data_IF_826813055064
#
_entry.id   IF_826813055064
#
_cell.length_a   1.000
_cell.length_b   1.000
_cell.length_c   1.000
_cell.angle_alpha   90.00
_cell.angle_beta   90.00
_cell.angle_gamma   90.00
#
_symmetry.space_group_name_H-M   'P 1'
#
loop_
_entity.id
_entity.type
_entity.pdbx_description
1 polymer ?
#
# COMPACT_ATOMS: atom_id res chain seq x y z
N UNK A 1 -15.32 -45.21 -88.43
CA UNK A 1 -16.02 -45.04 -87.06
C UNK A 1 -15.05 -45.04 -86.43
N UNK A 2 -14.46 -44.00 -85.97
CA UNK A 2 -13.40 -44.69 -84.38
C UNK A 2 -13.60 -44.47 -83.32
N UNK A 3 -13.87 -45.65 -82.09
CA UNK A 3 -14.55 -44.79 -80.83
C UNK A 3 -13.15 -44.94 -80.03
N UNK A 4 -13.63 -43.80 -79.33
CA UNK A 4 -11.82 -43.27 -78.47
C UNK A 4 -12.53 -43.51 -77.53
N UNK A 5 -11.69 -44.60 -76.68
CA UNK A 5 -11.79 -44.82 -74.82
C UNK A 5 -10.79 -43.64 -73.98
N UNK A 6 -11.57 -43.29 -73.70
CA UNK A 6 -11.07 -42.03 -72.33
C UNK A 6 -10.69 -43.16 -71.19
N UNK A 7 -9.77 -43.42 -70.94
CA UNK A 7 -9.40 -43.76 -69.77
C UNK A 7 -9.28 -43.06 -68.43
N UNK A 8 -10.10 -42.50 -67.80
CA UNK A 8 -9.97 -41.51 -66.85
C UNK A 8 -8.88 -41.92 -65.38
N UNK A 9 -7.88 -41.28 -65.80
CA UNK A 9 -6.49 -41.37 -64.73
C UNK A 9 -7.63 -41.04 -63.04
N UNK A 10 -7.65 -41.75 -62.46
CA UNK A 10 -8.11 -41.43 -61.00
C UNK A 10 -6.34 -40.71 -60.33
N UNK A 11 -6.33 -39.81 -60.34
CA UNK A 11 -5.06 -39.23 -59.39
C UNK A 11 -5.47 -38.55 -58.31
N UNK A 12 -4.88 -40.07 -57.42
CA UNK A 12 -4.83 -39.93 -55.48
C UNK A 12 -4.01 -38.80 -55.54
N UNK A 13 -5.01 -37.75 -54.89
CA UNK A 13 -4.15 -36.37 -54.47
C UNK A 13 -4.04 -37.19 -52.75
N UNK A 14 -2.68 -37.38 -52.58
CA UNK A 14 -2.62 -37.69 -51.00
C UNK A 14 -2.45 -36.15 -50.51
N UNK A 15 -3.64 -35.85 -49.48
CA UNK A 15 -3.77 -34.63 -48.82
C UNK A 15 -2.77 -35.41 -47.58
N UNK A 16 -1.54 -34.34 -47.14
CA UNK A 16 -0.65 -34.62 -46.47
C UNK A 16 -1.07 -33.48 -45.20
N UNK A 17 -2.02 -33.73 -44.27
CA UNK A 17 -1.90 -32.74 -43.39
C UNK A 17 -1.07 -32.77 -42.24
N UNK A 18 -0.36 -31.45 -42.53
CA UNK A 18 0.38 -31.38 -40.63
C UNK A 18 -0.09 -31.56 -39.87
N UNK A 19 0.61 -32.74 -38.86
CA UNK A 19 0.22 -33.33 -37.48
C UNK A 19 1.01 -31.58 -36.66
N UNK A 20 -0.09 -30.61 -36.88
CA UNK A 20 0.38 -29.46 -35.92
C UNK A 20 0.45 -30.08 -34.46
N UNK A 21 1.14 -30.25 -34.18
CA UNK A 21 1.95 -30.79 -32.63
C UNK A 21 1.08 -29.60 -31.67
N UNK A 22 -0.07 -30.10 -31.00
CA UNK A 22 -0.78 -29.34 -30.10
C UNK A 22 0.50 -29.11 -28.68
N UNK A 23 1.11 -28.47 -29.06
CA UNK A 23 1.90 -28.05 -27.89
C UNK A 23 0.92 -27.78 -26.57
N UNK A 24 0.89 -28.31 -25.70
CA UNK A 24 0.24 -28.81 -24.22
C UNK A 24 0.94 -27.26 -23.90
N UNK A 25 0.55 -26.13 -24.27
CA UNK A 25 0.70 -24.79 -22.91
C UNK A 25 0.11 -25.24 -21.36
N UNK A 26 0.80 -26.20 -20.46
CA UNK A 26 0.38 -25.99 -19.47
C UNK A 26 -0.19 -24.94 -19.02
N UNK A 27 -1.11 -24.60 -18.58
CA UNK A 27 -2.37 -23.45 -17.66
C UNK A 27 -0.83 -22.78 -16.98
N UNK A 28 -0.39 -21.80 -17.36
CA UNK A 28 0.38 -20.71 -16.64
C UNK A 28 0.04 -20.49 -15.85
N UNK A 29 0.60 -20.59 -14.66
CA UNK A 29 0.64 -20.53 -12.87
C UNK A 29 0.65 -19.39 -12.87
N UNK A 30 -0.53 -18.15 -12.99
CA UNK A 30 -0.65 -16.65 -12.78
C UNK A 30 -0.51 -16.91 -11.04
N UNK A 31 0.21 -15.34 -10.53
CA UNK A 31 -0.21 -15.18 -9.06
C UNK A 31 -1.09 -15.50 -8.87
N UNK A 32 -1.82 -15.94 -7.77
CA UNK A 32 -3.19 -15.50 -6.87
C UNK A 32 -3.29 -14.72 -6.16
N UNK A 33 -3.90 -13.43 -6.24
CA UNK A 33 -4.37 -12.43 -5.05
C UNK A 33 -5.59 -12.95 -4.70
N UNK A 34 -5.61 -12.84 -3.55
CA UNK A 34 -6.80 -12.18 -2.65
C UNK A 34 -7.02 -11.09 -1.42
N UNK A 35 -8.27 -10.52 -1.21
CA UNK A 35 -7.80 -9.16 -0.79
C UNK A 35 -9.26 -9.04 0.16
N UNK A 36 -9.24 -8.59 1.61
CA UNK A 36 -10.16 -8.06 2.35
C UNK A 36 -10.33 -6.35 2.25
N UNK A 37 -12.18 -5.59 2.54
CA UNK A 37 -11.59 -4.44 3.09
C UNK A 37 -12.47 -4.33 4.55
N UNK A 38 -11.53 -3.50 5.09
CA UNK A 38 -12.03 -3.08 6.60
C UNK A 38 -12.45 -1.74 6.77
N UNK A 39 -14.02 -1.25 6.66
CA UNK A 39 -14.58 0.02 6.62
C UNK A 39 -14.56 0.30 8.18
N UNK A 40 -14.39 1.32 8.58
CA UNK A 40 -14.68 2.07 10.16
C UNK A 40 -15.56 3.56 9.62
N UNK A 41 -15.99 4.01 10.69
CA UNK A 41 -16.05 5.07 10.74
C UNK A 41 -16.23 5.65 12.13
N UNK A 42 -16.06 7.21 13.03
CA UNK A 42 -16.06 7.20 14.08
C UNK A 42 -15.93 8.65 13.96
N UNK A 43 -17.20 9.29 15.25
CA UNK A 43 -17.11 10.48 15.21
C UNK A 43 -16.44 10.75 16.59
N UNK A 44 -15.96 11.76 16.10
CA UNK A 44 -14.74 12.44 17.23
C UNK A 44 -14.84 14.22 17.12
N UNK A 45 -14.18 14.98 18.34
CA UNK A 45 -14.32 16.05 18.46
C UNK A 45 -13.29 16.35 17.35
N UNK A 46 -13.26 17.74 17.46
CA UNK A 46 -12.65 18.82 16.31
C UNK A 46 -11.29 19.07 16.51
N UNK A 47 -10.49 18.38 18.18
CA UNK A 47 -9.53 18.60 18.50
C UNK A 47 -8.84 16.89 18.75
N UNK A 48 -9.68 16.33 18.49
CA UNK A 48 -9.36 14.91 18.46
C UNK A 48 -7.98 14.44 17.92
N UNK A 49 -7.26 13.35 18.21
CA UNK A 49 -6.00 12.63 17.98
C UNK A 49 -6.58 11.38 16.90
N UNK A 50 -6.07 11.54 15.25
CA UNK A 50 -5.86 10.37 15.06
C UNK A 50 -4.91 8.97 14.87
N UNK A 51 -4.46 8.19 15.15
CA UNK A 51 -3.12 7.71 15.96
C UNK A 51 -3.55 6.33 14.88
N UNK A 52 -2.29 5.88 13.58
CA UNK A 52 -2.00 5.09 12.73
C UNK A 52 -1.03 4.91 12.68
N UNK A 53 -0.69 3.06 12.90
CA UNK A 53 0.62 2.22 12.95
C UNK A 53 0.65 0.86 12.03
N UNK A 54 1.23 1.53 10.51
CA UNK A 54 1.03 0.77 9.77
C UNK A 54 2.42 0.46 9.43
N UNK A 55 2.04 -1.07 8.42
CA UNK A 55 3.62 -1.68 7.66
C UNK A 55 3.12 -2.05 6.68
N UNK A 56 3.76 -2.39 5.34
CA UNK A 56 4.17 -2.65 4.06
C UNK A 56 2.65 -2.28 3.41
N UNK A 57 1.96 -1.06 3.15
CA UNK A 57 1.23 -0.34 2.43
C UNK A 57 1.28 0.77 2.54
N UNK A 58 0.62 1.50 1.94
CA UNK A 58 0.82 3.22 2.23
C UNK A 58 -0.70 3.43 2.86
N UNK A 59 -0.58 4.80 3.40
CA UNK A 59 -1.47 5.39 4.34
C UNK A 59 -1.40 6.97 3.26
N UNK A 60 -2.70 6.88 2.90
CA UNK A 60 -3.15 7.72 1.83
C UNK A 60 -4.24 8.92 3.06
N UNK A 61 -4.02 9.85 3.64
CA UNK A 61 -5.07 10.80 4.30
C UNK A 61 -5.64 11.74 3.33
N UNK A 62 -6.98 12.35 3.53
CA UNK A 62 -7.41 13.55 3.16
C UNK A 62 -8.07 14.20 4.11
N UNK A 63 -7.90 15.33 4.51
CA UNK A 63 -8.89 16.33 5.44
C UNK A 63 -9.37 16.82 4.89
N UNK A 64 -10.90 17.21 5.89
CA UNK A 64 -11.89 17.51 5.77
C UNK A 64 -12.68 18.68 6.63
N UNK A 65 -14.06 18.72 6.66
CA UNK A 65 -14.32 19.80 7.83
C UNK A 65 -15.56 19.24 8.69
N UNK A 66 -15.76 17.90 8.61
CA UNK A 66 -16.39 16.85 9.18
C UNK A 66 -15.86 16.22 10.57
N UNK A 67 -16.48 16.28 11.75
CA UNK A 67 -15.87 15.68 12.69
C UNK A 67 -16.47 14.05 12.92
N UNK A 68 -15.97 13.48 11.88
CA UNK A 68 -15.72 12.36 11.91
C UNK A 68 -13.78 11.71 11.15
N UNK A 69 -14.27 10.54 11.22
CA UNK A 69 -12.88 9.88 10.85
C UNK A 69 -13.48 8.54 10.13
N UNK A 70 -13.39 8.86 8.76
CA UNK A 70 -13.57 7.39 8.18
C UNK A 70 -12.28 6.93 7.42
N UNK A 71 -11.91 5.24 7.88
CA UNK A 71 -11.07 4.39 6.88
C UNK A 71 -11.67 3.27 6.60
N UNK A 72 -11.30 3.62 5.33
CA UNK A 72 -11.03 2.07 4.15
C UNK A 72 -9.55 1.54 4.20
N UNK A 73 -9.48 0.16 4.58
CA UNK A 73 -8.15 -0.78 4.99
C UNK A 73 -8.73 -1.92 3.79
N UNK A 74 -7.66 -1.91 3.03
CA UNK A 74 -7.51 -2.85 2.27
C UNK A 74 -6.74 -3.93 2.34
N UNK A 75 -6.45 -5.20 2.76
CA UNK A 75 -5.56 -6.04 2.73
C UNK A 75 -5.42 -7.13 2.01
N UNK A 76 -4.38 -6.96 0.86
CA UNK A 76 -4.15 -8.16 -0.03
C UNK A 76 -2.86 -8.83 -0.27
N UNK A 77 -3.07 -10.33 -0.25
CA UNK A 77 -2.12 -11.20 -0.19
C UNK A 77 -2.21 -11.39 -1.94
N UNK A 78 -0.83 -12.10 -2.00
CA UNK A 78 -0.42 -13.00 -3.55
C UNK A 78 0.58 -13.77 -3.17
N UNK A 79 0.56 -14.84 -4.52
CA UNK A 79 1.66 -16.11 -4.30
C UNK A 79 0.49 -17.11 -4.99
N UNK A 80 1.48 -18.28 -5.04
CA UNK A 80 1.08 -19.63 -5.79
C UNK A 80 0.14 -20.11 -5.33
N UNK A 81 0.53 -20.34 -4.02
CA UNK A 81 -0.60 -21.25 -2.85
C UNK A 81 -1.74 -20.53 -2.42
N UNK A 82 -2.96 -20.96 -2.62
CA UNK A 82 -4.17 -20.45 -2.32
C UNK A 82 -4.42 -20.63 -0.92
N UNK A 83 -4.40 -21.54 -0.04
CA UNK A 83 -4.63 -22.09 1.08
C UNK A 83 -3.32 -21.07 2.19
N UNK A 84 -1.93 -21.32 1.71
CA UNK A 84 -1.39 -20.39 2.14
C UNK A 84 -1.65 -18.76 2.46
N UNK A 85 -2.23 -18.23 1.07
CA UNK A 85 -3.24 -17.25 0.56
C UNK A 85 -4.15 -16.75 1.89
N UNK A 86 -5.18 -17.20 2.44
CA UNK A 86 -6.05 -17.72 2.81
C UNK A 86 -5.36 -17.21 4.35
N UNK A 87 -4.68 -18.43 4.93
CA UNK A 87 -3.88 -18.13 6.12
C UNK A 87 -3.22 -17.12 6.31
N UNK A 88 -2.28 -16.29 5.31
CA UNK A 88 -1.78 -15.24 5.73
C UNK A 88 -2.90 -13.78 5.69
N UNK A 89 -3.97 -13.98 5.12
CA UNK A 89 -5.22 -12.72 4.81
C UNK A 89 -5.61 -12.85 6.45
N UNK A 90 -6.23 -14.27 6.79
CA UNK A 90 -6.33 -14.09 8.61
C UNK A 90 -5.60 -13.60 9.30
N UNK A 91 -3.78 -14.04 9.23
CA UNK A 91 -2.94 -13.50 10.12
C UNK A 91 -2.91 -11.82 10.19
N UNK A 92 -3.24 -11.34 8.94
CA UNK A 92 -3.31 -9.62 9.07
C UNK A 92 -4.33 -9.18 9.54
N UNK A 93 -4.65 -8.63 10.45
CA UNK A 93 -5.62 -7.54 11.39
C UNK A 93 -5.04 -6.52 12.04
N UNK A 94 -6.22 -5.56 11.78
CA UNK A 94 -5.79 -4.26 12.24
C UNK A 94 -6.92 -3.92 13.68
N UNK A 95 -6.53 -3.32 14.49
CA UNK A 95 -6.81 -3.24 16.12
C UNK A 95 -7.67 -1.72 16.02
N UNK A 96 -8.61 -1.72 16.65
CA UNK A 96 -9.23 -0.40 16.94
C UNK A 96 -9.44 -0.03 18.13
N UNK A 97 -9.06 1.52 18.56
CA UNK A 97 -9.55 1.92 19.77
C UNK A 97 -10.01 3.01 19.40
N UNK A 98 -11.04 3.77 20.17
CA UNK A 98 -11.57 4.76 19.86
C UNK A 98 -12.59 5.68 21.28
N UNK A 99 -12.24 6.83 21.05
CA UNK A 99 -13.38 7.49 21.70
C UNK A 99 -13.93 9.23 21.01
N UNK A 100 -14.44 9.78 22.05
CA UNK A 100 -14.71 11.08 21.02
C UNK A 100 -13.41 12.18 21.09
N UNK A 101 -12.41 12.04 21.63
CA UNK A 101 -11.13 12.40 21.46
C UNK A 101 -10.05 11.60 21.06
N UNK A 102 -10.03 10.43 20.71
CA UNK A 102 -9.25 9.78 20.03
C UNK A 102 -9.41 8.38 19.00
N UNK A 103 -8.57 8.47 17.86
CA UNK A 103 -9.37 7.44 17.41
C UNK A 103 -8.02 6.63 16.76
N UNK A 104 -7.98 5.43 17.07
CA UNK A 104 -6.31 4.44 16.88
C UNK A 104 -6.69 3.29 15.83
N UNK A 105 -5.83 3.06 15.13
CA UNK A 105 -5.73 1.77 13.83
C UNK A 105 -4.36 1.42 14.00
N UNK A 106 -4.08 0.24 14.12
CA UNK A 106 -2.87 -0.65 14.14
C UNK A 106 -3.08 -1.55 13.71
N UNK A 107 -1.53 -2.23 12.64
CA UNK A 107 -1.79 -2.97 11.80
C UNK A 107 -1.07 -4.10 13.06
N UNK A 108 -1.64 -5.20 13.11
CA UNK A 108 -1.07 -6.78 13.34
C UNK A 108 -1.11 -7.38 12.66
N UNK A 109 0.22 -8.05 12.35
CA UNK A 109 0.52 -9.16 11.90
C UNK A 109 0.68 -10.32 12.66
N UNK A 110 -0.22 -11.38 13.02
CA UNK A 110 0.13 -12.39 13.88
C UNK A 110 1.28 -13.51 13.35
N UNK A 111 1.89 -13.82 14.04
CA UNK A 111 3.35 -15.29 13.65
C UNK A 111 2.46 -16.38 13.89
N UNK A 112 2.64 -16.98 12.54
CA UNK A 112 1.76 -18.26 12.50
C UNK A 112 2.49 -19.06 12.97
N UNK A 113 1.85 -20.55 13.68
CA UNK A 113 2.62 -21.61 15.00
C UNK A 113 3.87 -22.14 14.00
N UNK A 114 3.92 -21.88 12.87
CA UNK A 114 4.97 -22.32 11.96
C UNK A 114 6.22 -21.65 12.36
N UNK A 115 6.74 -20.80 13.07
CA UNK A 115 7.58 -19.99 13.59
C UNK A 115 9.12 -20.04 12.25
N UNK A 116 8.62 -19.54 11.32
CA UNK A 116 9.85 -19.11 10.50
C UNK A 116 9.14 -17.69 9.60
N UNK A 117 9.53 -16.73 9.79
CA UNK A 117 8.89 -15.30 9.52
C UNK A 117 10.28 -14.83 8.40
N UNK A 118 11.29 -15.49 8.12
CA UNK A 118 12.79 -15.10 7.38
C UNK A 118 13.26 -16.70 6.77
N UNK A 119 12.40 -17.74 6.71
CA UNK A 119 13.54 -18.48 5.99
C UNK A 119 12.46 -19.88 5.26
N UNK A 120 12.51 -19.74 4.38
CA UNK A 120 12.12 -20.88 3.08
C UNK A 120 10.79 -20.59 2.69
N UNK A 121 11.00 -19.98 1.12
CA UNK A 121 10.24 -20.24 0.04
C UNK A 121 8.75 -20.23 -0.16
N UNK A 122 7.78 -19.37 1.11
CA UNK A 122 6.74 -18.50 1.20
C UNK A 122 6.80 -17.47 0.16
N UNK A 123 6.34 -17.67 -1.41
CA UNK A 123 6.42 -16.69 -2.28
C UNK A 123 4.85 -15.66 -1.78
N UNK A 124 4.50 -15.32 -0.87
CA UNK A 124 3.77 -14.83 -0.29
C UNK A 124 3.59 -13.11 -0.02
N UNK A 125 3.59 -12.29 -0.84
CA UNK A 125 3.35 -10.87 -0.81
C UNK A 125 2.23 -10.25 -0.37
N UNK A 126 2.96 -9.52 0.81
CA UNK A 126 1.03 -8.75 1.15
C UNK A 126 1.09 -6.82 0.82
N UNK A 127 0.71 -6.66 1.16
CA UNK A 127 -0.06 -5.02 1.04
C UNK A 127 -0.99 -4.69 2.16
N UNK A 128 -1.03 -3.38 2.38
CA UNK A 128 -2.06 -3.30 3.50
C UNK A 128 -2.27 -1.56 3.25
N UNK A 129 -2.86 -1.46 2.53
CA UNK A 129 -3.44 0.59 2.47
C UNK A 129 -4.50 0.73 3.49
N UNK A 130 -4.41 1.89 3.25
CA UNK A 130 -4.99 2.78 4.27
C UNK A 130 -5.24 4.12 3.45
N UNK A 131 -6.86 3.79 3.15
CA UNK A 131 -7.72 5.46 2.90
C UNK A 131 -8.24 6.26 4.11
N UNK A 132 -7.98 7.29 4.65
CA UNK A 132 -8.22 7.94 5.46
C UNK A 132 -9.10 9.23 5.03
N UNK A 133 -10.12 9.52 5.64
CA UNK A 133 -10.75 10.87 5.95
C UNK A 133 -10.89 11.23 7.50
N UNK A 134 -10.37 12.43 7.85
CA UNK A 134 -10.32 13.12 9.17
C UNK A 134 -10.78 14.61 8.91
N UNK A 135 -11.12 15.39 10.19
CA UNK A 135 -11.45 16.43 10.48
C UNK A 135 -9.88 17.16 10.28
N UNK A 136 -9.63 17.90 9.45
CA UNK A 136 -7.93 19.39 9.14
C UNK A 136 -8.03 19.36 10.70
N UNK A 137 -8.56 19.93 11.35
CA UNK A 137 -8.26 20.50 12.72
C UNK A 137 -7.48 19.74 14.33
N UNK A 138 -7.94 17.94 13.66
CA UNK A 138 -7.14 17.00 14.89
C UNK A 138 -5.92 16.99 14.52
N UNK A 139 -5.05 16.47 15.25
CA UNK A 139 -3.74 16.25 14.99
C UNK A 139 -3.44 14.48 15.01
N UNK A 140 -2.74 14.13 14.58
CA UNK A 140 -2.02 13.14 13.68
C UNK A 140 -0.82 12.54 14.27
N UNK A 141 -1.04 11.05 14.27
CA UNK A 141 0.32 10.19 14.82
C UNK A 141 0.44 8.77 14.02
N UNK A 142 1.29 9.46 12.79
CA UNK A 142 1.18 8.83 11.91
C UNK A 142 2.47 8.06 11.74
N UNK A 143 3.01 6.17 11.94
CA UNK A 143 4.07 5.99 11.90
C UNK A 143 4.01 4.50 10.73
N UNK A 144 4.58 4.52 9.59
CA UNK A 144 4.77 3.42 8.75
C UNK A 144 5.53 3.41 7.63
N UNK A 145 5.67 1.60 8.42
CA UNK A 145 7.14 1.41 7.78
C UNK A 145 6.64 0.57 6.04
N UNK A 146 7.70 0.89 5.43
CA UNK A 146 7.68 0.17 3.95
C UNK A 146 6.51 0.78 3.35
N UNK A 147 6.31 1.93 2.81
CA UNK A 147 5.04 2.11 2.29
C UNK A 147 5.16 4.00 2.30
N UNK A 148 4.66 4.42 1.98
CA UNK A 148 4.31 6.10 1.95
C UNK A 148 3.17 6.49 2.72
N UNK A 149 3.29 7.92 3.05
CA UNK A 149 2.54 8.66 3.59
C UNK A 149 2.17 9.64 2.97
N UNK A 150 0.97 10.00 2.32
CA UNK A 150 0.03 10.79 1.77
C UNK A 150 -0.43 11.83 2.32
N UNK A 151 -0.40 13.21 2.65
CA UNK A 151 -1.43 13.95 3.33
C UNK A 151 -1.62 15.03 2.48
N UNK A 152 -2.67 15.81 2.70
CA UNK A 152 -3.20 16.96 1.52
C UNK A 152 -3.06 18.84 2.62
N UNK A 153 -3.24 18.43 3.79
CA UNK A 153 -3.59 19.82 4.69
C UNK A 153 -3.81 19.07 6.17
N UNK A 154 -2.89 19.86 7.36
CA UNK A 154 -3.22 19.36 8.63
C UNK A 154 -3.43 21.13 9.82
N UNK A 155 -4.52 21.17 10.29
CA UNK A 155 -4.05 22.79 11.16
C UNK A 155 -4.32 21.91 12.56
N UNK A 156 -3.93 20.82 12.79
CA UNK A 156 -3.61 20.20 14.50
C UNK A 156 -1.96 19.56 13.99
N UNK A 157 -1.40 19.52 15.32
CA UNK A 157 0.19 18.70 15.50
C UNK A 157 0.00 17.63 14.62
N UNK A 158 0.95 17.70 13.31
CA UNK A 158 1.28 16.46 12.91
C UNK A 158 2.69 15.79 13.57
N UNK A 159 2.80 14.28 13.98
CA UNK A 159 3.84 13.62 14.56
C UNK A 159 3.86 12.52 13.48
N UNK A 160 4.49 12.47 12.35
CA UNK A 160 4.85 11.33 11.29
C UNK A 160 6.05 10.39 11.36
N UNK A 161 6.14 9.48 10.99
CA UNK A 161 7.41 8.58 11.16
C UNK A 161 7.40 8.12 9.80
N UNK A 162 7.91 8.08 8.78
CA UNK A 162 7.86 7.07 7.79
C UNK A 162 9.48 6.22 7.71
N UNK A 163 9.65 5.04 7.46
CA UNK A 163 10.84 4.11 7.38
C UNK A 163 10.45 3.39 5.98
N UNK A 164 11.19 3.36 5.28
CA UNK A 164 11.25 2.65 3.99
C UNK A 164 10.45 2.70 2.89
N UNK A 165 10.44 4.36 2.71
CA UNK A 165 8.89 4.74 2.28
C UNK A 165 9.10 5.92 1.30
N UNK A 166 7.80 6.83 1.39
CA UNK A 166 8.44 8.39 1.13
C UNK A 166 6.81 9.22 1.69
N UNK A 167 7.34 10.59 2.11
CA UNK A 167 6.28 11.15 2.55
C UNK A 167 5.47 12.34 1.41
N UNK A 168 4.49 12.61 1.25
CA UNK A 168 4.16 13.35 0.12
C UNK A 168 3.17 14.30 1.16
N UNK A 169 3.66 15.59 1.30
CA UNK A 169 2.61 16.34 2.30
C UNK A 169 2.45 17.40 1.52
N UNK A 170 1.14 18.15 2.19
CA UNK A 170 0.86 19.60 1.47
C UNK A 170 1.13 20.20 2.86
N UNK A 171 0.31 20.74 3.57
CA UNK A 171 0.43 22.15 4.49
C UNK A 171 0.47 21.73 5.70
N UNK A 172 1.28 21.58 6.63
CA UNK A 172 1.27 21.21 7.82
C UNK A 172 1.33 22.80 8.92
N UNK A 173 -0.09 23.21 9.16
CA UNK A 173 -0.42 24.76 9.69
C UNK A 173 0.02 24.91 11.35
N UNK A 174 0.33 23.97 11.74
CA UNK A 174 0.86 23.61 13.14
C UNK A 174 2.08 23.86 13.53
N UNK A 175 2.59 24.99 14.69
CA UNK A 175 4.20 25.81 15.21
C UNK A 175 4.75 24.68 15.02
N UNK A 176 3.98 23.30 15.87
CA UNK A 176 4.94 22.39 16.27
C UNK A 176 5.19 21.03 16.08
N UNK A 177 4.95 20.59 15.04
CA UNK A 177 5.33 19.44 13.84
C UNK A 177 6.47 18.85 14.14
N UNK A 178 6.26 17.44 13.88
CA UNK A 178 7.47 16.39 14.03
C UNK A 178 7.31 15.61 12.95
N UNK A 179 8.50 15.12 11.90
CA UNK A 179 8.06 14.78 10.73
C UNK A 179 10.27 13.81 10.95
N UNK A 180 10.06 12.72 11.06
CA UNK A 180 11.29 11.28 11.04
C UNK A 180 10.88 10.65 9.59
N UNK A 181 11.84 10.51 8.91
CA UNK A 181 12.01 10.01 7.83
C UNK A 181 13.51 9.56 7.91
N UNK A 182 13.36 7.91 7.34
CA UNK A 182 14.69 6.77 7.87
C UNK A 182 14.49 6.32 6.17
N UNK A 183 15.70 6.11 5.65
CA UNK A 183 15.63 5.53 4.53
C UNK A 183 14.75 5.91 3.35
N UNK A 184 14.26 7.20 3.25
CA UNK A 184 13.07 7.35 2.44
C UNK A 184 13.54 8.29 1.34
N UNK A 185 13.31 8.19 0.16
CA UNK A 185 13.68 8.99 -1.10
C UNK A 185 12.58 9.35 -1.40
N UNK A 186 12.75 10.61 -2.16
CA UNK A 186 11.73 11.61 -2.89
C UNK A 186 10.22 11.77 -2.36
N UNK A 187 10.89 12.24 -0.97
CA UNK A 187 9.85 12.60 -0.17
C UNK A 187 10.01 14.29 -0.75
N UNK A 188 8.60 14.95 -0.07
CA UNK A 188 8.06 16.10 -0.12
C UNK A 188 6.87 16.84 0.50
N UNK A 189 7.49 18.14 1.52
CA UNK A 189 7.00 18.74 1.83
C UNK A 189 6.29 20.16 1.42
N UNK A 190 5.18 20.79 1.04
CA UNK A 190 4.96 22.00 0.50
C UNK A 190 4.84 23.25 1.23
N UNK A 191 4.09 23.06 2.63
CA UNK A 191 4.94 24.05 3.60
C UNK A 191 4.33 23.42 5.09
N UNK A 192 5.43 23.80 5.98
CA UNK A 192 5.72 23.51 6.87
C UNK A 192 5.66 25.14 8.17
N UNK A 193 4.35 25.25 8.72
CA UNK A 193 4.53 26.38 9.87
C UNK A 193 5.95 26.38 11.16
N UNK A 194 6.00 25.15 11.49
CA UNK A 194 7.01 24.98 11.86
C UNK A 194 7.07 23.76 12.77
N UNK A 195 8.50 23.53 13.19
CA UNK A 195 8.76 21.87 14.10
C UNK A 195 10.05 21.31 13.77
N UNK A 196 10.15 20.05 13.82
CA UNK A 196 11.32 19.54 13.67
C UNK A 196 11.20 18.59 12.52
N UNK A 197 12.37 18.40 11.54
CA UNK A 197 12.70 17.38 10.98
C UNK A 197 14.08 16.30 11.25
N UNK A 198 13.62 15.30 11.32
CA UNK A 198 14.47 14.51 11.36
C UNK A 198 14.95 13.59 10.31
N UNK A 199 16.02 13.40 9.91
CA UNK A 199 16.02 12.76 7.98
C UNK A 199 17.23 11.86 8.19
N UNK A 200 17.29 11.04 8.18
CA UNK A 200 18.22 9.79 8.15
C UNK A 200 18.57 9.11 6.87
N UNK A 201 19.54 9.28 6.04
CA UNK A 201 19.68 8.66 5.02
C UNK A 201 18.46 8.57 4.03
N UNK A 202 18.35 9.84 3.60
CA UNK A 202 16.80 10.67 2.80
C UNK A 202 17.10 11.57 2.16
N UNK A 203 15.89 11.54 1.14
CA UNK A 203 16.31 12.54 0.36
C UNK A 203 14.25 13.05 0.17
N UNK A 204 14.42 14.18 0.35
CA UNK A 204 13.45 15.58 -0.03
C UNK A 204 13.31 16.78 0.39
N UNK A 205 12.23 17.07 0.06
CA UNK A 205 12.26 18.71 -0.61
C UNK A 205 11.31 19.36 0.38
N UNK A 206 11.65 20.46 1.08
CA UNK A 206 10.37 21.13 1.69
C UNK A 206 10.62 22.70 0.59
N UNK A 207 9.39 22.84 -0.08
CA UNK A 207 9.27 24.10 -0.92
C UNK A 207 8.89 25.27 0.07
N UNK A 208 8.79 25.27 1.91
CA UNK A 208 8.13 26.59 2.13
C UNK A 208 8.30 25.89 3.78
N UNK A 209 8.57 26.97 4.18
CA UNK A 209 8.61 26.68 6.01
C UNK A 209 8.53 28.15 6.85
N UNK A 210 7.97 28.10 7.92
CA UNK A 210 8.47 29.52 8.75
C UNK A 210 9.81 29.50 9.51
N UNK A 211 9.45 27.96 10.42
CA UNK A 211 10.37 28.06 11.23
C UNK A 211 10.79 26.48 11.57
N UNK A 212 11.89 25.93 11.08
CA UNK A 212 12.13 24.49 11.71
C UNK A 212 13.41 24.53 12.12
N UNK A 213 13.79 23.33 12.77
CA UNK A 213 14.92 23.02 13.67
C UNK A 213 14.81 21.38 12.61
N UNK A 214 16.57 21.65 11.56
CA UNK A 214 16.12 19.88 10.70
C UNK A 214 17.75 19.81 11.54
N UNK A 215 17.51 18.67 11.39
CA UNK A 215 18.99 17.36 11.91
C UNK A 215 18.94 15.96 10.99
N UNK A 216 19.82 16.34 9.93
CA UNK A 216 20.17 15.15 9.07
C UNK A 216 21.40 14.81 8.77
N UNK A 217 21.60 12.95 8.73
CA UNK A 217 22.53 12.46 8.44
C UNK A 217 22.10 11.79 6.95
N UNK A 218 22.82 11.71 6.44
CA UNK A 218 23.61 11.46 4.98
C UNK A 218 22.35 11.71 4.29
N UNK A 219 21.70 12.94 3.76
CA UNK A 219 20.32 13.24 3.33
C UNK A 219 21.32 14.42 2.40
N UNK A 220 20.01 14.32 1.75
CA UNK A 220 19.71 15.25 0.31
C UNK A 220 18.57 15.99 -0.04
#
# INVERSE_FOLDING_TARGET
IMKRNYKQKLSLLLLLIPLLGISAVGPIKGKIEKSRTIKKEFTVNADAVVNIANKFGNLDVVTWNENRVVMEITIKVNGNNESKLLEQLENIDVQFSNSSSSVSAKTVINKTSSGWWFGNNSNVNYEINYKVKMPKTNSANFDNDYGSISLNELNGKANISCDYGKIIIGNLNHPDNTINIDYTSNSSIEFMNGGIINADYSGFTLAMAKQIDLNADYTS
#
